data_IF_694534948982
#
_entry.id   IF_694534948982
#
_cell.length_a   1.000
_cell.length_b   1.000
_cell.length_c   1.000
_cell.angle_alpha   90.00
_cell.angle_beta   90.00
_cell.angle_gamma   90.00
#
_symmetry.space_group_name_H-M   'P 1'
#
loop_
_entity.id
_entity.type
_entity.pdbx_description
1 polymer ?
#
# COMPACT_ATOMS: atom_id res chain seq x y z
N UNK A 1 5.57 -0.66 -13.45
CA UNK A 1 5.77 -0.27 -11.95
C UNK A 1 3.86 0.03 -11.94
N UNK A 2 3.16 0.17 -10.81
CA UNK A 2 1.86 0.31 -10.60
C UNK A 2 1.38 1.52 -11.32
N UNK A 3 0.56 1.16 -11.75
CA UNK A 3 -0.49 2.70 -12.28
C UNK A 3 -0.33 4.07 -11.85
N UNK A 4 -0.58 4.09 -10.45
CA UNK A 4 -0.73 4.99 -9.72
C UNK A 4 0.40 5.60 -8.75
N UNK A 5 1.77 4.71 -9.02
CA UNK A 5 2.60 5.52 -8.57
C UNK A 5 3.60 6.95 -9.17
N UNK A 6 3.55 8.09 -8.43
CA UNK A 6 4.16 8.89 -8.86
C UNK A 6 6.06 8.45 -8.75
N UNK A 7 6.38 8.83 -10.20
CA UNK A 7 7.69 9.02 -10.45
C UNK A 7 8.46 9.78 -10.02
N UNK A 8 9.37 10.39 -9.32
CA UNK A 8 10.09 11.25 -9.23
C UNK A 8 11.40 11.49 -10.01
N UNK A 9 11.95 10.46 -10.63
CA UNK A 9 12.91 10.00 -11.14
C UNK A 9 12.95 8.64 -11.58
N UNK A 10 14.05 8.70 -13.31
CA UNK A 10 13.64 7.30 -13.49
C UNK A 10 15.64 7.17 -14.21
N UNK A 11 15.77 6.25 -13.54
CA UNK A 11 17.49 6.01 -14.78
C UNK A 11 17.59 4.68 -15.29
N UNK A 12 17.96 4.43 -16.55
CA UNK A 12 17.50 2.66 -17.51
C UNK A 12 19.38 2.70 -17.63
N UNK A 13 19.81 1.94 -17.23
CA UNK A 13 21.01 0.89 -17.27
C UNK A 13 21.01 -0.24 -17.96
N UNK A 14 22.09 -0.02 -19.36
CA UNK A 14 21.94 -1.09 -20.14
C UNK A 14 23.29 -1.53 -19.99
N UNK A 15 23.88 -2.94 -20.71
CA UNK A 15 25.11 -4.33 -20.69
C UNK A 15 25.78 -3.90 -19.35
N UNK A 16 25.73 -3.58 -18.05
CA UNK A 16 26.22 -4.14 -16.82
C UNK A 16 25.85 -5.38 -16.47
N UNK A 17 27.26 -6.20 -17.08
CA UNK A 17 27.44 -7.66 -16.70
C UNK A 17 26.22 -8.29 -17.31
N UNK A 18 26.12 -7.55 -18.62
CA UNK A 18 25.55 -8.29 -19.74
C UNK A 18 23.69 -8.07 -19.19
N UNK A 19 23.10 -7.46 -18.25
CA UNK A 19 22.00 -6.87 -17.60
C UNK A 19 21.72 -5.69 -18.03
N UNK A 20 19.75 -5.39 -17.91
CA UNK A 20 19.76 -4.35 -18.35
C UNK A 20 18.32 -4.25 -16.71
N UNK A 21 18.87 -3.15 -16.23
CA UNK A 21 17.90 -2.52 -15.52
C UNK A 21 17.73 -0.94 -15.21
N UNK A 22 16.18 -0.75 -14.60
CA UNK A 22 15.91 0.80 -14.64
C UNK A 22 15.10 0.98 -13.21
N UNK A 23 16.20 1.90 -12.50
CA UNK A 23 15.58 2.31 -11.38
C UNK A 23 14.78 3.71 -11.29
N UNK A 24 14.10 3.22 -10.50
CA UNK A 24 12.87 4.01 -10.51
C UNK A 24 12.84 5.08 -8.95
N UNK A 25 13.02 6.02 -8.67
CA UNK A 25 12.56 6.79 -7.68
C UNK A 25 11.19 7.58 -7.46
N UNK A 26 10.61 6.93 -6.57
CA UNK A 26 9.16 7.11 -6.59
C UNK A 26 8.70 7.69 -5.26
N UNK A 27 7.59 8.47 -4.95
CA UNK A 27 7.40 8.62 -3.94
C UNK A 27 6.61 7.41 -3.18
N UNK A 28 6.84 7.66 -2.20
CA UNK A 28 6.14 6.50 -0.98
C UNK A 28 4.13 6.33 -1.44
N UNK A 29 3.71 5.40 -1.84
CA UNK A 29 2.56 5.77 -1.95
C UNK A 29 1.75 4.14 -1.31
N UNK A 30 0.63 4.16 -1.01
CA UNK A 30 -0.09 3.55 -0.45
C UNK A 30 -0.79 2.39 -1.68
N UNK A 31 -0.33 0.72 -1.60
CA UNK A 31 -1.18 -0.13 -2.16
C UNK A 31 -1.74 -0.98 -1.98
N UNK A 32 -3.06 -0.65 -2.42
CA UNK A 32 -4.76 -1.46 -1.66
C UNK A 32 -4.83 -3.01 -2.68
N UNK A 33 -4.92 -4.15 -1.69
CA UNK A 33 -5.22 -5.43 -2.45
C UNK A 33 -6.73 -5.43 -2.28
N UNK A 34 -7.62 -4.66 -3.44
CA UNK A 34 -8.76 -4.20 -3.57
C UNK A 34 -9.73 -5.76 -3.37
N UNK A 35 -9.54 -7.12 -3.78
CA UNK A 35 -9.94 -7.97 -3.43
C UNK A 35 -10.21 -8.17 -2.12
N UNK A 36 -9.18 -8.44 -1.13
CA UNK A 36 -8.95 -8.41 0.02
C UNK A 36 -9.27 -7.30 0.88
N UNK A 37 -9.56 -5.95 1.32
CA UNK A 37 -10.41 -4.88 1.35
C UNK A 37 -11.82 -5.05 1.57
N UNK A 38 -12.13 -6.05 -0.39
CA UNK A 38 -13.66 -5.90 -0.30
C UNK A 38 -13.90 -6.96 0.51
N UNK A 39 -13.54 -8.28 0.65
CA UNK A 39 -13.73 -9.10 1.55
C UNK A 39 -13.63 -8.79 2.97
N UNK A 40 -12.95 -7.86 3.31
CA UNK A 40 -13.12 -7.45 4.75
C UNK A 40 -14.27 -6.88 5.11
N UNK A 41 -15.08 -6.18 4.18
CA UNK A 41 -16.39 -5.45 4.25
C UNK A 41 -17.05 -6.32 4.22
N UNK A 42 -17.22 -7.36 3.44
CA UNK A 42 -18.37 -8.46 2.78
C UNK A 42 -18.92 -7.49 1.77
N UNK A 43 -18.02 -7.27 0.91
CA UNK A 43 -17.86 -6.78 -0.18
C UNK A 43 -19.26 -5.18 -0.68
N UNK A 44 -18.85 -4.59 0.68
CA UNK A 44 -19.77 -3.28 0.67
C UNK A 44 -18.30 -2.60 0.37
N UNK A 45 -18.56 -2.05 -1.05
CA UNK A 45 -17.78 -1.42 -1.72
C UNK A 45 -17.53 0.52 -1.23
N UNK A 46 -18.98 1.33 -0.72
CA UNK A 46 -18.56 2.57 0.30
C UNK A 46 -17.90 2.31 1.29
N UNK A 47 -17.93 1.49 2.23
CA UNK A 47 -16.69 1.01 3.42
C UNK A 47 -15.49 0.73 2.61
N UNK A 48 -15.37 0.31 1.39
CA UNK A 48 -14.03 0.04 1.10
C UNK A 48 -13.29 1.61 0.71
N UNK A 49 -14.01 2.46 0.03
CA UNK A 49 -13.84 3.83 -0.26
C UNK A 49 -13.65 4.51 1.11
N UNK A 50 -14.17 4.43 1.92
CA UNK A 50 -14.19 5.12 2.83
C UNK A 50 -12.67 4.58 3.72
N UNK A 51 -12.43 3.84 3.73
CA UNK A 51 -11.23 2.88 3.87
C UNK A 51 -9.86 3.81 3.10
N UNK A 52 -10.08 3.78 2.03
CA UNK A 52 -8.66 3.68 1.09
C UNK A 52 -9.23 5.50 1.66
N UNK A 53 -9.77 6.06 1.22
CA UNK A 53 -9.92 7.83 1.49
C UNK A 53 -9.18 7.99 3.00
N UNK A 54 -9.25 7.39 4.27
CA UNK A 54 -9.01 7.55 5.47
C UNK A 54 -7.53 7.25 5.24
N UNK A 55 -7.25 5.96 4.94
CA UNK A 55 -6.04 5.32 4.68
C UNK A 55 -4.96 6.98 3.86
N UNK A 56 -5.55 7.61 3.02
CA UNK A 56 -4.78 8.15 2.09
C UNK A 56 -4.68 9.59 2.47
N UNK A 57 -5.71 10.23 3.73
CA UNK A 57 -5.64 11.18 4.25
C UNK A 57 -4.55 11.38 5.55
N UNK A 58 -4.01 10.24 6.14
CA UNK A 58 -3.11 9.93 7.29
C UNK A 58 -1.48 11.01 6.43
N UNK A 59 -1.27 11.33 7.35
CA UNK A 59 0.04 11.36 6.98
C UNK A 59 1.17 9.72 7.23
N UNK A 60 2.06 9.54 5.99
CA UNK A 60 2.60 8.49 5.60
C UNK A 60 3.48 8.25 6.88
N UNK A 61 4.24 9.05 7.99
CA UNK A 61 5.28 8.57 8.83
C UNK A 61 4.61 8.44 9.79
N UNK A 62 3.06 8.81 10.57
CA UNK A 62 2.59 8.46 11.35
C UNK A 62 1.73 6.82 11.27
N UNK A 63 1.18 6.98 9.95
CA UNK A 63 0.51 5.68 9.34
C UNK A 63 1.49 4.33 9.54
N UNK A 64 2.82 4.87 9.36
CA UNK A 64 4.25 3.42 9.00
C UNK A 64 4.06 3.54 10.72
N UNK A 65 4.57 4.26 11.55
CA UNK A 65 4.70 4.44 12.86
C UNK A 65 3.24 3.55 13.76
N UNK A 66 2.46 3.94 13.31
CA UNK A 66 0.95 2.60 13.75
C UNK A 66 0.93 1.61 13.38
N UNK A 67 1.38 1.28 11.95
CA UNK A 67 1.27 -0.04 11.67
C UNK A 67 2.29 -0.85 12.54
N UNK A 68 3.27 -0.49 12.82
CA UNK A 68 4.83 -0.76 13.44
C UNK A 68 4.55 -1.15 14.75
N UNK A 69 3.77 0.17 15.49
CA UNK A 69 3.04 -0.07 16.60
C UNK A 69 2.55 -1.08 17.03
N UNK A 70 1.60 -1.86 16.54
CA UNK A 70 0.28 -2.55 16.14
C UNK A 70 0.89 -4.17 15.17
N UNK A 71 2.16 -4.45 15.31
CA UNK A 71 2.94 -5.44 14.74
C UNK A 71 2.17 -5.26 12.89
N UNK A 72 2.32 -4.83 12.39
CA UNK A 72 1.94 -5.02 11.09
C UNK A 72 0.50 -4.67 11.02
N UNK A 73 -0.44 -4.33 12.09
CA UNK A 73 -1.70 -3.99 11.95
C UNK A 73 -2.04 -2.87 12.74
N UNK A 74 -3.10 -2.57 12.53
CA UNK A 74 -4.24 -1.11 12.77
C UNK A 74 -5.39 -1.38 13.08
N UNK A 75 -6.14 -1.18 13.70
CA UNK A 75 -7.54 -1.11 13.84
C UNK A 75 -8.02 0.61 13.26
N UNK A 76 -8.96 0.28 12.39
CA UNK A 76 -9.34 1.52 11.52
C UNK A 76 -10.87 1.74 12.11
N UNK A 77 -11.57 2.66 13.07
CA UNK A 77 -13.06 3.01 13.20
C UNK A 77 -13.57 3.93 13.34
N UNK A 78 -12.66 5.10 12.42
CA UNK A 78 -13.39 6.57 12.06
C UNK A 78 -14.05 6.28 10.72
N UNK A 79 -14.44 5.06 10.21
CA UNK A 79 -15.16 5.27 9.04
C UNK A 79 -16.74 4.96 10.00
N UNK A 80 -17.84 6.35 9.87
CA UNK A 80 -19.23 6.40 10.08
C UNK A 80 -19.81 5.13 9.47
N UNK A 81 -20.76 5.03 10.28
CA UNK A 81 -21.60 3.38 9.88
C UNK A 81 -21.11 2.64 9.76
N UNK A 82 -19.62 2.05 10.32
CA UNK A 82 -19.59 1.06 10.26
C UNK A 82 -18.54 0.23 10.97
N UNK A 83 -18.24 -0.72 11.25
CA UNK A 83 -17.83 -1.63 12.77
C UNK A 83 -16.03 -1.13 12.26
N UNK A 84 -15.38 -1.22 13.22
CA UNK A 84 -14.28 -1.31 13.43
C UNK A 84 -13.38 -2.33 12.61
N UNK A 85 -12.56 -2.11 12.20
CA UNK A 85 -12.06 -3.08 11.05
C UNK A 85 -10.29 -3.56 11.55
N UNK A 86 -9.58 -4.53 11.61
CA UNK A 86 -7.80 -4.36 11.71
C UNK A 86 -7.87 -4.94 10.16
N UNK A 87 -7.22 -3.52 9.87
CA UNK A 87 -6.15 -3.54 8.72
C UNK A 87 -5.00 -4.01 8.59
N UNK A 88 -4.30 -5.03 7.78
CA UNK A 88 -3.29 -5.35 8.16
C UNK A 88 -2.45 -5.49 6.59
N UNK A 89 -1.19 -5.15 7.19
CA UNK A 89 0.56 -4.82 6.16
C UNK A 89 0.39 -6.25 5.20
N UNK A 90 0.37 -6.00 4.14
CA UNK A 90 0.43 -6.86 2.82
C UNK A 90 -0.51 -7.95 2.61
N UNK A 91 -1.75 -7.97 3.56
CA UNK A 91 -2.61 -8.46 3.33
C UNK A 91 -4.09 -7.78 2.89
N UNK A 92 -3.69 -6.72 3.18
CA UNK A 92 -4.96 -5.63 3.07
C UNK A 92 -4.28 -4.58 2.30
N UNK A 93 -3.01 -4.01 2.45
CA UNK A 93 -2.54 -2.80 2.26
C UNK A 93 -1.12 -3.18 2.01
N UNK A 94 -0.53 -2.10 1.49
CA UNK A 94 1.06 -2.19 1.72
C UNK A 94 1.52 -0.61 1.48
N UNK A 95 2.61 -0.27 2.69
CA UNK A 95 2.93 1.16 2.98
C UNK A 95 3.85 2.24 1.18
N UNK A 96 4.28 1.35 0.59
CA UNK A 96 5.15 1.63 -0.36
C UNK A 96 4.80 0.74 -1.23
N UNK A 97 5.08 1.05 -2.75
CA UNK A 97 5.24 0.09 -3.79
C UNK A 97 6.37 -1.15 -3.91
N UNK A 98 7.08 -0.29 -3.56
CA UNK A 98 8.83 -1.22 -3.10
C UNK A 98 8.09 -2.32 -2.21
N UNK A 99 7.40 -2.11 -1.17
CA UNK A 99 6.67 -3.47 -0.80
C UNK A 99 6.34 -4.25 -0.97
N UNK A 100 4.95 -3.91 -2.24
CA UNK A 100 3.77 -4.64 -2.84
C UNK A 100 5.06 -5.33 -3.33
N UNK A 101 5.69 -4.95 -4.23
CA UNK A 101 7.00 -5.86 -5.41
C UNK A 101 7.68 -6.62 -5.01
N UNK A 102 8.35 -6.29 -3.42
CA UNK A 102 9.10 -7.75 -3.01
C UNK A 102 8.61 -8.77 -2.50
N UNK A 103 7.28 -8.25 -2.21
CA UNK A 103 6.35 -9.20 -1.62
C UNK A 103 6.00 -10.61 -2.85
N UNK A 104 5.25 -9.17 -3.91
CA UNK A 104 4.44 -10.31 -4.88
C UNK A 104 5.11 -11.26 -6.14
N UNK A 105 6.63 -10.28 -6.18
CA UNK A 105 7.53 -10.84 -6.67
C UNK A 105 8.79 -12.26 -6.59
N UNK A 106 8.92 -12.23 -5.20
CA UNK A 106 9.56 -13.19 -4.41
C UNK A 106 11.16 -13.28 -5.18
N UNK A 107 11.97 -11.99 -4.96
CA UNK A 107 13.31 -11.87 -4.62
C UNK A 107 13.63 -13.07 -3.36
#
# INVERSE_FOLDING_TARGET
MPPHAVILGEESFHDISKLSFTIYLARPALVFKSDAILLLYGGNTKSVHGLETYLLSRDHSNLKSEFQLGDGKITVDAIEGFPARNVVLGEHVFLTVGDSVLRTKGL
#
